data_IF_980102006039
#
_entry.id   IF_980102006039
#
_cell.length_a   1.000
_cell.length_b   1.000
_cell.length_c   1.000
_cell.angle_alpha   90.00
_cell.angle_beta   90.00
_cell.angle_gamma   90.00
#
_symmetry.space_group_name_H-M   'P 1'
#
loop_
_entity.id
_entity.type
_entity.pdbx_description
1 polymer ?
#
# COMPACT_ATOMS: atom_id res chain seq x y z
N UNK A 1 79.85 -7.24 -4.23
CA UNK A 1 79.68 -8.80 -3.86
C UNK A 1 78.86 -8.39 -2.57
N UNK A 2 77.60 -8.57 -2.88
CA UNK A 2 76.39 -8.78 -2.24
C UNK A 2 76.21 -8.02 -0.82
N UNK A 3 75.57 -6.63 -0.92
CA UNK A 3 74.61 -6.43 0.11
C UNK A 3 74.17 -6.50 0.80
N UNK A 4 73.46 -5.71 2.09
CA UNK A 4 72.68 -6.31 2.94
C UNK A 4 71.99 -5.29 3.32
N UNK A 5 71.02 -4.49 3.33
CA UNK A 5 70.41 -3.57 3.90
C UNK A 5 69.17 -4.11 4.88
N UNK A 6 69.09 -3.79 6.17
CA UNK A 6 67.58 -3.82 6.88
C UNK A 6 66.89 -2.95 6.64
N UNK A 7 66.05 -4.17 6.39
CA UNK A 7 64.24 -2.95 5.72
C UNK A 7 63.86 -3.23 7.60
N UNK A 8 63.31 -1.40 8.52
CA UNK A 8 62.59 -1.70 9.34
C UNK A 8 61.10 -1.66 9.18
N UNK A 9 60.52 -2.29 8.98
CA UNK A 9 59.52 -3.04 8.69
C UNK A 9 57.88 -1.68 9.98
N UNK A 10 57.38 -0.85 8.91
CA UNK A 10 56.63 0.21 9.51
C UNK A 10 55.32 -0.51 9.26
N UNK A 11 54.88 -0.82 10.68
CA UNK A 11 53.45 -1.35 10.69
C UNK A 11 52.33 -0.59 11.19
N UNK A 12 51.75 0.21 9.65
CA UNK A 12 50.91 1.50 9.99
C UNK A 12 49.51 1.01 10.39
N UNK A 13 49.10 1.21 11.60
CA UNK A 13 47.78 0.69 12.31
C UNK A 13 46.76 1.65 11.56
N UNK A 14 45.92 1.13 10.61
CA UNK A 14 45.01 1.56 9.96
C UNK A 14 43.75 1.18 11.04
N UNK A 15 43.01 2.02 11.58
CA UNK A 15 42.53 2.09 12.52
C UNK A 15 41.07 2.11 11.89
N UNK A 16 39.97 1.05 11.38
CA UNK A 16 39.16 1.04 10.45
C UNK A 16 37.58 1.48 11.56
N UNK A 17 37.79 2.63 11.52
CA UNK A 17 36.27 2.78 12.62
C UNK A 17 35.11 2.32 11.26
N UNK A 18 34.29 1.13 12.15
CA UNK A 18 33.01 0.36 11.56
C UNK A 18 32.21 1.79 12.18
N UNK A 19 31.73 2.51 11.27
CA UNK A 19 30.83 3.50 11.34
C UNK A 19 29.30 2.57 10.59
N UNK A 20 28.77 1.49 12.28
CA UNK A 20 27.84 0.84 12.16
C UNK A 20 26.44 1.76 11.88
N UNK A 21 25.96 2.25 10.57
CA UNK A 21 24.86 2.53 9.85
C UNK A 21 23.61 1.79 10.53
N UNK A 22 22.97 2.20 11.71
CA UNK A 22 22.22 1.20 12.07
C UNK A 22 20.95 2.07 10.76
N UNK A 23 20.45 1.38 9.82
CA UNK A 23 19.56 2.16 9.28
C UNK A 23 18.44 1.49 10.61
N UNK A 24 17.93 3.13 11.05
CA UNK A 24 17.27 3.37 11.86
C UNK A 24 15.91 2.73 11.48
N UNK A 25 15.47 1.39 11.59
CA UNK A 25 14.05 1.03 11.22
C UNK A 25 13.00 2.22 12.09
N UNK A 26 12.43 2.76 11.46
CA UNK A 26 11.52 4.12 11.45
C UNK A 26 10.61 3.20 11.97
N UNK A 27 10.27 3.16 13.69
CA UNK A 27 9.13 2.26 14.13
C UNK A 27 7.78 3.19 13.52
N UNK A 28 7.17 2.89 12.66
CA UNK A 28 6.01 3.03 11.68
C UNK A 28 4.90 3.19 12.63
N UNK A 29 4.25 3.95 13.68
CA UNK A 29 3.07 4.22 13.98
C UNK A 29 1.90 4.57 13.31
N UNK A 30 1.38 3.53 12.40
CA UNK A 30 -0.07 3.66 11.66
C UNK A 30 -0.96 4.24 13.15
N UNK A 31 -2.23 4.61 12.28
CA UNK A 31 -2.17 5.57 11.12
C UNK A 31 -1.31 6.91 11.22
N UNK A 32 -1.21 7.33 12.62
CA UNK A 32 -0.88 8.85 13.42
C UNK A 32 0.19 9.33 12.31
N UNK A 33 1.19 8.32 12.27
CA UNK A 33 2.52 9.07 11.04
C UNK A 33 1.96 9.16 9.96
N UNK A 34 0.56 9.26 9.31
CA UNK A 34 0.06 9.45 8.01
C UNK A 34 -1.03 9.88 7.85
N UNK A 35 -1.21 10.60 8.70
CA UNK A 35 -2.22 11.93 8.72
C UNK A 35 -1.94 12.68 7.93
N UNK A 36 -2.98 13.21 7.15
CA UNK A 36 -3.02 14.60 6.01
C UNK A 36 -4.31 14.06 4.96
N UNK A 37 -3.80 15.17 3.61
CA UNK A 37 -4.81 15.00 2.83
C UNK A 37 -3.84 15.00 1.69
N UNK A 38 -4.07 13.97 0.51
CA UNK A 38 -3.53 13.64 -0.36
C UNK A 38 -4.30 13.42 -1.64
N UNK A 39 -3.58 14.00 -2.81
CA UNK A 39 -3.91 15.05 -3.66
C UNK A 39 -3.75 14.39 -5.09
N UNK A 40 -4.30 13.59 -6.68
CA UNK A 40 -3.63 13.60 -7.67
C UNK A 40 -4.58 13.38 -8.43
N UNK A 41 -3.82 12.46 -9.17
CA UNK A 41 -4.92 12.08 -10.76
C UNK A 41 -4.78 10.47 -10.46
N UNK A 42 -6.08 9.59 -10.74
CA UNK A 42 -6.44 8.36 -11.11
C UNK A 42 -6.20 8.12 -12.12
N UNK A 43 -5.12 6.79 -12.73
CA UNK A 43 -5.62 6.27 -13.83
C UNK A 43 -6.62 4.95 -13.98
N UNK A 44 -7.12 5.53 -14.83
CA UNK A 44 -8.09 3.71 -14.79
C UNK A 44 -7.80 3.07 -16.12
N UNK A 45 -7.08 1.78 -15.61
CA UNK A 45 -7.04 1.16 -17.30
C UNK A 45 -7.69 -0.22 -17.25
N UNK A 46 -8.17 -0.15 -18.18
CA UNK A 46 -9.09 -1.35 -19.02
C UNK A 46 -9.03 -1.49 -20.42
N UNK A 47 -10.04 -2.45 -21.01
CA UNK A 47 -9.72 -2.70 -22.22
C UNK A 47 -10.35 -1.68 -23.62
N UNK A 48 -10.73 -0.41 -22.69
CA UNK A 48 -11.54 0.48 -23.59
C UNK A 48 -10.52 1.37 -23.62
N UNK A 49 -9.13 1.27 -22.93
CA UNK A 49 -8.12 2.58 -23.21
C UNK A 49 -8.10 3.11 -21.13
N UNK A 50 -7.45 4.19 -21.19
CA UNK A 50 -6.75 5.18 -20.19
C UNK A 50 -8.29 6.04 -20.12
N UNK A 51 -9.04 6.52 -18.41
CA UNK A 51 -9.64 7.28 -17.91
C UNK A 51 -8.87 7.93 -17.09
N UNK A 52 -8.84 9.28 -16.75
CA UNK A 52 -8.10 9.92 -15.56
C UNK A 52 -9.30 11.05 -14.70
N UNK A 53 -8.98 10.75 -13.60
CA UNK A 53 -10.17 11.30 -12.47
C UNK A 53 -9.02 12.08 -11.28
N UNK A 54 -9.46 13.59 -11.31
CA UNK A 54 -9.03 14.07 -9.82
C UNK A 54 -9.47 13.00 -8.56
N UNK A 55 -8.56 12.74 -7.93
CA UNK A 55 -8.39 11.96 -6.67
C UNK A 55 -8.09 12.69 -5.97
N UNK A 56 -8.92 12.85 -4.41
CA UNK A 56 -8.46 12.78 -2.84
C UNK A 56 -8.01 12.02 -2.07
N UNK A 57 -7.74 11.78 -1.04
CA UNK A 57 -7.59 10.24 -0.19
C UNK A 57 -7.22 11.31 0.94
N UNK A 58 -8.06 11.50 2.12
CA UNK A 58 -7.45 12.03 3.37
C UNK A 58 -8.06 11.29 4.75
N UNK A 59 -6.52 11.38 5.69
CA UNK A 59 -6.90 9.84 6.41
C UNK A 59 -6.46 11.47 7.98
N UNK A 60 -7.12 10.88 8.67
CA UNK A 60 -7.64 12.04 9.62
C UNK A 60 -7.67 11.65 11.02
N UNK A 61 -7.38 12.28 12.08
CA UNK A 61 -7.80 11.66 13.49
C UNK A 61 -9.30 12.00 13.61
N UNK A 62 -10.26 11.23 14.62
CA UNK A 62 -10.91 11.72 14.84
C UNK A 62 -11.16 11.87 16.75
N UNK A 63 -12.16 12.07 17.13
CA UNK A 63 -13.04 12.66 18.76
C UNK A 63 -13.13 11.11 19.45
N UNK A 64 -12.72 10.09 18.36
CA UNK A 64 -13.48 8.40 19.43
C UNK A 64 -11.62 7.62 19.23
N UNK A 65 -11.48 7.26 20.13
CA UNK A 65 -9.78 6.77 20.44
C UNK A 65 -9.84 5.32 19.31
N UNK A 66 -9.46 5.10 18.35
CA UNK A 66 -9.19 3.79 17.67
C UNK A 66 -10.15 4.20 16.41
N UNK A 67 -10.62 5.10 16.31
CA UNK A 67 -11.37 5.52 15.02
C UNK A 67 -10.81 6.52 14.58
N UNK A 68 -10.48 6.34 13.06
CA UNK A 68 -10.36 7.55 11.97
C UNK A 68 -10.84 8.27 11.12
N UNK A 69 -10.81 9.60 10.57
CA UNK A 69 -11.49 9.57 9.45
C UNK A 69 -10.57 8.96 8.02
N UNK A 70 -11.99 8.63 7.22
CA UNK A 70 -11.31 8.03 5.95
C UNK A 70 -12.11 8.07 4.83
N UNK A 71 -11.27 9.31 4.01
CA UNK A 71 -12.19 9.59 3.32
C UNK A 71 -11.72 10.04 1.38
N UNK A 72 -12.73 9.05 0.86
CA UNK A 72 -12.21 8.90 -1.05
C UNK A 72 -13.04 9.82 -1.52
N UNK A 73 -12.28 11.07 -2.84
CA UNK A 73 -12.90 11.89 -3.49
C UNK A 73 -12.48 11.63 -4.37
N UNK A 74 -13.53 11.62 -5.45
CA UNK A 74 -13.12 11.46 -7.05
C UNK A 74 -13.69 12.23 -7.54
N UNK A 75 -13.50 12.69 -8.85
CA UNK A 75 -13.77 13.63 -9.61
C UNK A 75 -14.13 15.17 -8.62
N UNK A 76 -14.51 16.48 -9.70
CA UNK A 76 -14.98 17.33 -9.22
C UNK A 76 -16.02 17.91 -9.74
N UNK A 77 -16.28 19.36 -8.97
CA UNK A 77 -17.36 20.38 -9.29
C UNK A 77 -18.55 19.10 -9.38
N UNK A 78 -19.37 19.41 -10.35
CA UNK A 78 -20.82 18.24 -10.13
C UNK A 78 -20.51 16.59 -10.78
N UNK A 79 -19.37 16.47 -10.46
CA UNK A 79 -19.11 15.02 -10.95
C UNK A 79 -18.52 14.53 -9.61
N UNK A 80 -18.06 15.24 -8.67
CA UNK A 80 -17.47 15.13 -7.57
C UNK A 80 -18.42 14.22 -6.57
N UNK A 81 -17.48 12.87 -6.32
CA UNK A 81 -18.15 11.94 -5.40
C UNK A 81 -17.37 11.76 -4.05
N UNK A 82 -18.02 11.99 -2.70
CA UNK A 82 -17.55 11.90 -1.48
C UNK A 82 -17.74 10.68 -1.06
N UNK A 83 -16.82 9.62 -0.81
CA UNK A 83 -16.95 8.38 0.24
C UNK A 83 -16.10 8.59 1.64
N UNK A 84 -17.17 9.40 2.83
CA UNK A 84 -16.81 9.29 3.66
C UNK A 84 -17.22 8.13 4.79
N UNK A 85 -15.86 7.32 5.10
CA UNK A 85 -15.49 6.43 5.38
C UNK A 85 -15.14 6.45 7.04
N UNK A 86 -15.08 5.24 7.83
CA UNK A 86 -14.17 5.42 9.20
C UNK A 86 -13.46 4.01 8.81
N UNK A 87 -12.16 4.47 8.95
CA UNK A 87 -11.44 3.13 9.55
C UNK A 87 -11.25 3.12 10.96
N UNK A 88 -11.02 1.71 11.65
CA UNK A 88 -11.51 0.97 12.68
C UNK A 88 -10.13 0.23 12.80
N UNK A 89 -9.51 0.42 14.39
CA UNK A 89 -8.40 -0.32 14.85
C UNK A 89 -9.24 -1.44 15.56
N UNK A 90 -9.06 -2.14 15.21
CA UNK A 90 -9.83 -3.70 15.76
C UNK A 90 -8.14 -4.05 16.63
N UNK A 91 -7.08 -4.88 16.03
CA UNK A 91 -6.07 -4.69 16.84
C UNK A 91 -4.62 -4.38 16.50
N UNK A 92 -4.13 -2.80 16.74
CA UNK A 92 -3.06 -2.49 16.23
C UNK A 92 -1.79 -2.97 16.28
N UNK A 93 -1.50 -3.81 17.04
CA UNK A 93 -0.13 -4.21 17.26
C UNK A 93 0.09 -5.58 16.07
N UNK A 94 -1.04 -6.20 15.78
CA UNK A 94 -1.09 -7.31 14.36
C UNK A 94 -1.57 -6.37 13.24
N UNK A 95 -1.68 -5.00 13.13
CA UNK A 95 -2.25 -4.47 12.29
C UNK A 95 -3.48 -4.84 11.58
N UNK A 96 -4.55 -5.02 12.80
CA UNK A 96 -5.67 -5.66 12.09
C UNK A 96 -6.90 -4.24 11.95
N UNK A 97 -7.46 -3.54 10.86
CA UNK A 97 -8.43 -3.07 10.96
C UNK A 97 -9.52 -3.08 10.37
N UNK A 98 -10.53 -2.22 10.53
CA UNK A 98 -11.51 -2.39 9.38
C UNK A 98 -12.43 -1.17 9.03
N UNK A 99 -12.44 -1.26 7.36
CA UNK A 99 -13.00 0.00 6.84
C UNK A 99 -14.63 0.25 6.77
N UNK A 100 -15.39 1.10 7.91
CA UNK A 100 -16.69 1.15 7.52
C UNK A 100 -16.94 2.20 6.97
N UNK A 101 -18.21 1.54 6.05
CA UNK A 101 -18.48 2.71 4.75
C UNK A 101 -19.62 3.46 5.17
N UNK A 102 -20.15 3.59 6.53
CA UNK A 102 -20.97 4.01 7.28
C UNK A 102 -22.26 3.85 6.53
N UNK A 103 -22.91 2.49 5.68
CA UNK A 103 -24.20 2.46 5.22
C UNK A 103 -24.49 0.88 5.37
N UNK A 104 -23.52 -0.11 6.32
CA UNK A 104 -23.62 -1.06 6.60
C UNK A 104 -22.75 -2.08 6.12
N UNK A 105 -22.14 -1.92 5.12
CA UNK A 105 -20.98 -2.33 4.37
C UNK A 105 -19.57 -2.16 5.51
N UNK A 106 -19.11 -3.18 5.99
CA UNK A 106 -17.55 -3.34 6.55
C UNK A 106 -16.91 -4.24 5.75
N UNK A 107 -15.47 -3.56 5.50
CA UNK A 107 -14.58 -4.10 5.17
C UNK A 107 -13.41 -4.43 5.72
N UNK A 108 -12.86 -6.17 5.40
CA UNK A 108 -11.45 -6.44 6.73
C UNK A 108 -10.58 -5.55 5.98
N UNK A 109 -9.65 -4.95 6.39
CA UNK A 109 -8.24 -3.95 6.71
C UNK A 109 -7.00 -4.93 7.15
N UNK A 110 -5.83 -5.28 6.39
CA UNK A 110 -4.77 -5.09 7.23
C UNK A 110 -3.69 -4.37 6.76
N UNK A 111 -3.03 -4.23 7.53
CA UNK A 111 -2.02 -2.93 7.66
C UNK A 111 -0.68 -3.79 8.18
N UNK A 112 0.49 -3.75 7.40
CA UNK A 112 1.94 -3.84 7.26
C UNK A 112 2.64 -2.48 7.25
N UNK A 113 3.11 -2.18 7.92
CA UNK A 113 3.87 -1.33 7.90
C UNK A 113 3.48 0.26 7.46
N UNK A 114 3.48 0.67 5.98
CA UNK A 114 3.42 1.82 5.56
C UNK A 114 3.01 1.05 4.63
N UNK A 115 1.57 0.18 4.92
CA UNK A 115 0.85 -0.65 3.64
C UNK A 115 -0.50 -0.53 4.04
N UNK A 116 -1.98 -0.35 3.30
CA UNK A 116 -2.97 -1.04 3.69
C UNK A 116 -3.47 -2.38 2.55
N UNK A 117 -4.38 -2.92 2.86
CA UNK A 117 -4.42 -3.94 1.87
C UNK A 117 -5.75 -4.52 2.53
N UNK A 118 -6.92 -4.12 1.67
CA UNK A 118 -8.27 -4.67 1.47
C UNK A 118 -8.38 -5.30 0.19
N UNK A 119 -9.16 -6.56 0.55
CA UNK A 119 -9.78 -7.55 -0.51
C UNK A 119 -11.29 -7.58 0.29
N UNK A 120 -11.93 -7.41 -0.76
CA UNK A 120 -13.94 -8.00 -1.02
C UNK A 120 -14.42 -7.80 -2.55
N UNK A 121 -15.26 -8.44 -2.49
CA UNK A 121 -16.56 -8.85 -3.37
C UNK A 121 -17.85 -8.36 -3.31
N UNK A 122 -17.98 -7.82 -4.58
CA UNK A 122 -19.16 -7.28 -4.65
C UNK A 122 -20.17 -7.68 -5.92
N UNK A 123 -21.06 -7.96 -5.56
CA UNK A 123 -21.60 -8.48 -7.21
C UNK A 123 -20.74 -9.62 -8.16
N UNK A 124 -20.26 -10.18 -7.35
CA UNK A 124 -19.19 -10.98 -8.78
C UNK A 124 -17.76 -10.31 -8.73
N UNK A 125 -17.93 -9.53 -8.63
CA UNK A 125 -15.92 -8.57 -8.79
C UNK A 125 -15.43 -8.35 -7.83
N UNK A 126 -14.28 -8.63 -7.62
CA UNK A 126 -13.26 -9.29 -6.42
C UNK A 126 -12.54 -7.84 -6.89
N UNK A 127 -12.38 -6.91 -5.40
CA UNK A 127 -11.53 -5.66 -5.70
C UNK A 127 -10.36 -5.89 -4.79
N UNK A 128 -9.58 -5.68 -5.10
CA UNK A 128 -8.18 -5.69 -3.90
C UNK A 128 -7.28 -4.68 -4.65
N UNK A 129 -7.92 -3.92 -3.25
CA UNK A 129 -7.10 -2.33 -3.16
C UNK A 129 -5.85 -2.30 -2.23
N UNK A 130 -4.80 -0.89 -3.01
CA UNK A 130 -3.65 -1.15 -1.82
C UNK A 130 -3.85 0.39 -1.66
N UNK A 131 -3.23 0.78 -0.52
CA UNK A 131 -2.75 2.20 -0.29
C UNK A 131 -1.50 2.17 0.38
N UNK A 132 -0.19 2.66 -0.50
CA UNK A 132 0.71 2.52 0.46
C UNK A 132 1.09 4.27 0.57
N UNK A 133 1.95 4.44 1.62
CA UNK A 133 2.22 5.85 2.23
C UNK A 133 3.78 5.59 1.66
N UNK A 134 4.43 6.11 1.47
CA UNK A 134 5.88 7.40 1.10
C UNK A 134 5.93 8.61 1.89
N UNK A 135 6.80 9.21 1.96
CA UNK A 135 7.69 10.14 2.68
C UNK A 135 6.56 12.04 2.34
N UNK A 136 6.62 11.99 1.25
CA UNK A 136 5.35 12.80 0.71
C UNK A 136 4.47 12.68 0.07
N UNK A 137 4.31 11.29 -0.46
CA UNK A 137 2.90 11.12 -1.48
C UNK A 137 2.58 9.46 -0.65
N UNK A 138 1.48 9.23 -1.49
CA UNK A 138 0.48 7.88 -1.21
C UNK A 138 -0.04 7.13 -2.77
N UNK A 139 0.96 6.39 -2.65
CA UNK A 139 0.25 5.33 -3.90
C UNK A 139 -1.01 4.45 -3.83
N UNK A 140 -2.19 4.81 -4.48
CA UNK A 140 -3.37 3.99 -4.63
C UNK A 140 -3.31 3.04 -5.33
N UNK A 141 -4.05 1.83 -5.36
CA UNK A 141 -3.81 0.64 -6.70
C UNK A 141 -5.48 -0.14 -6.65
N UNK A 142 -6.09 -0.42 -7.29
CA UNK A 142 -7.45 -1.01 -7.07
C UNK A 142 -7.08 -1.93 -8.45
N UNK A 143 -7.00 -3.48 -8.08
CA UNK A 143 -6.93 -4.23 -9.15
C UNK A 143 -8.57 -5.32 -9.05
N UNK A 144 -8.97 -5.01 -10.46
CA UNK A 144 -10.61 -5.41 -10.31
C UNK A 144 -10.37 -6.84 -11.42
N UNK A 145 -11.38 -7.64 -10.85
CA UNK A 145 -11.19 -9.37 -11.25
C UNK A 145 -12.71 -9.42 -11.33
N UNK A 146 -13.33 -10.09 -12.77
CA UNK A 146 -14.34 -10.91 -12.21
C UNK A 146 -14.27 -12.22 -12.35
N UNK A 147 -15.16 -12.68 -11.08
CA UNK A 147 -15.22 -14.00 -10.16
C UNK A 147 -14.93 -15.29 -10.89
N UNK A 148 -16.47 -14.58 -12.22
CA UNK A 148 -16.86 -15.51 -13.43
C UNK A 148 -16.24 -16.28 -14.32
N UNK A 149 -15.06 -15.23 -14.54
CA UNK A 149 -14.08 -15.05 -16.36
C UNK A 149 -12.43 -16.14 -14.96
N UNK A 150 -13.19 -16.71 -14.25
CA UNK A 150 -11.77 -17.69 -13.87
C UNK A 150 -11.58 -18.82 -14.83
N UNK A 151 -10.01 -18.93 -15.40
CA UNK A 151 -9.91 -20.25 -15.91
C UNK A 151 -9.62 -21.08 -15.27
N UNK A 152 -9.90 -22.78 -15.49
CA UNK A 152 -9.09 -23.82 -14.90
C UNK A 152 -7.65 -24.11 -15.63
N UNK A 153 -6.87 -24.65 -14.95
CA UNK A 153 -5.68 -25.81 -15.37
C UNK A 153 -5.62 -26.91 -14.24
N UNK A 154 -4.25 -27.84 -14.44
CA UNK A 154 -4.06 -28.45 -13.72
C UNK A 154 -5.17 -29.96 -13.55
N UNK A 155 -5.39 -30.31 -12.37
CA UNK A 155 -5.96 -31.19 -11.92
C UNK A 155 -6.08 -32.79 -12.59
N UNK A 156 -4.83 -32.62 -13.20
CA UNK A 156 -4.77 -34.17 -14.40
C UNK A 156 -3.96 -35.19 -13.17
N UNK A 157 -3.17 -35.09 -11.79
CA UNK A 157 -2.98 -36.05 -11.01
C UNK A 157 -2.89 -35.09 -9.70
N UNK A 158 -2.32 -35.91 -8.84
CA UNK A 158 -2.38 -35.10 -7.03
C UNK A 158 -0.97 -34.55 -7.04
N UNK A 159 -0.25 -34.98 -8.09
CA UNK A 159 1.50 -34.27 -8.34
C UNK A 159 0.72 -32.37 -8.58
N UNK A 160 -0.23 -32.35 -9.63
CA UNK A 160 -0.96 -31.50 -10.38
C UNK A 160 -2.17 -30.91 -10.01
N UNK A 161 -2.19 -30.27 -8.51
CA UNK A 161 -3.29 -30.16 -8.32
C UNK A 161 -4.70 -29.05 -9.37
N UNK A 162 -6.00 -28.88 -9.28
CA UNK A 162 -6.75 -27.81 -9.82
C UNK A 162 -5.91 -26.54 -9.46
N UNK A 163 -5.96 -25.49 -10.48
CA UNK A 163 -5.47 -24.19 -10.37
C UNK A 163 -6.78 -23.10 -10.91
N UNK A 164 -7.23 -22.22 -10.09
CA UNK A 164 -7.39 -21.06 -10.87
C UNK A 164 -7.04 -19.73 -11.11
N UNK A 165 -7.10 -19.28 -11.83
CA UNK A 165 -6.35 -17.86 -12.04
C UNK A 165 -7.62 -17.14 -13.12
N UNK A 166 -7.19 -15.78 -12.89
CA UNK A 166 -8.14 -14.56 -12.93
C UNK A 166 -7.92 -13.65 -14.07
N UNK A 167 -8.39 -13.48 -14.54
CA UNK A 167 -8.24 -12.57 -15.81
C UNK A 167 -8.07 -11.04 -15.16
N UNK A 168 -7.39 -10.23 -15.31
CA UNK A 168 -7.16 -8.81 -14.47
C UNK A 168 -8.51 -7.91 -14.82
N UNK A 169 -9.87 -7.44 -15.22
CA UNK A 169 -10.16 -6.41 -16.04
C UNK A 169 -10.14 -5.31 -15.98
N UNK A 170 -9.60 -4.30 -14.95
CA UNK A 170 -9.57 -3.17 -14.74
C UNK A 170 -8.02 -3.14 -13.67
N UNK A 171 -7.19 -2.19 -13.96
CA UNK A 171 -6.47 -1.48 -12.81
C UNK A 171 -6.58 -0.36 -13.04
N UNK A 172 -6.77 0.48 -11.48
CA UNK A 172 -6.85 1.80 -11.33
C UNK A 172 -5.63 2.35 -10.41
N UNK A 173 -5.09 3.33 -10.61
CA UNK A 173 -3.49 3.44 -10.00
C UNK A 173 -3.60 4.94 -9.92
N UNK A 174 -3.51 5.95 -8.54
CA UNK A 174 -2.87 7.23 -8.52
C UNK A 174 -1.40 7.33 -7.41
N UNK A 175 -0.84 8.31 -7.88
CA UNK A 175 0.14 8.83 -6.86
C UNK A 175 -0.66 10.03 -6.73
N UNK A 176 -0.72 10.41 -5.09
CA UNK A 176 -1.34 11.32 -4.64
C UNK A 176 -0.10 11.62 -3.82
N UNK A 177 0.33 13.00 -3.98
CA UNK A 177 1.02 14.25 -3.15
C UNK A 177 0.22 14.56 -1.94
N UNK A 178 0.97 14.43 -0.72
CA UNK A 178 0.43 14.62 0.07
C UNK A 178 0.39 16.88 0.34
N UNK A 179 -0.57 17.21 0.57
CA UNK A 179 -0.46 18.70 0.91
C UNK A 179 0.28 19.20 2.52
N UNK A 180 0.64 20.43 1.73
CA UNK A 180 1.79 21.36 2.96
C UNK A 180 0.77 21.60 4.08
#
# INVERSE_FOLDING_TARGET
MKISVEIKLLITFCVCVTFNLNAQTSNINFPDDFFGNYTGILDIHNTKGITKYPMEFQLQPSDSLGHYQYTLIYGDGDNKQVRPYTLKAINKDNGTYIIDENNGIILDEKVIENRMYTIFEVGGTLLTTFITFEENQMLFEIVVIKVANKNSSGGTSEEIPEVFSYPITTVQRAILTKEK
#
